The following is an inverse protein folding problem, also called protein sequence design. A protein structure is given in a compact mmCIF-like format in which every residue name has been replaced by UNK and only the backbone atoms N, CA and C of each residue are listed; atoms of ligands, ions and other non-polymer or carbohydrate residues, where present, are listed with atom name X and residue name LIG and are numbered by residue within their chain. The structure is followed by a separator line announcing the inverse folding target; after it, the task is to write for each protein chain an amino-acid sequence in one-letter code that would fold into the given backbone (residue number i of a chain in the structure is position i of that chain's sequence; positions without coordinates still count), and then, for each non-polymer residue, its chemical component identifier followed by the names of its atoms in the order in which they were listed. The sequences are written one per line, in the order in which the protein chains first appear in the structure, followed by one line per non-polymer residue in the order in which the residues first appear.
data_IF_438691861984
#
_entry.id   IF_438691861984
#
_cell.length_a   1.000
_cell.length_b   1.000
_cell.length_c   1.000
_cell.angle_alpha   90.00
_cell.angle_beta   90.00
_cell.angle_gamma   90.00
#
_symmetry.space_group_name_H-M   'P 1'
#
loop_
_entity.id
_entity.type
_entity.pdbx_description
1 polymer ?
#
# COMPACT_ATOMS: atom_id res chain seq x y z
N UNK A 1 -23.11 -26.39 29.84
CA UNK A 1 -22.51 -26.13 29.15
C UNK A 1 -22.96 -26.15 27.53
N UNK A 2 -23.55 -25.24 26.91
CA UNK A 2 -24.01 -25.23 25.70
C UNK A 2 -23.19 -25.29 24.43
N UNK A 3 -23.04 -25.54 23.38
CA UNK A 3 -22.44 -25.64 22.38
C UNK A 3 -22.31 -23.84 21.64
N UNK A 4 -22.92 -23.08 21.85
CA UNK A 4 -23.13 -22.15 21.65
C UNK A 4 -22.57 -21.50 22.84
N UNK A 5 -22.61 -21.82 23.96
CA UNK A 5 -21.48 -20.73 24.73
C UNK A 5 -20.12 -21.41 24.57
N UNK A 6 -19.25 -22.26 24.06
CA UNK A 6 -18.66 -22.27 23.80
C UNK A 6 -17.84 -21.89 22.43
N UNK A 7 -18.68 -21.62 21.76
CA UNK A 7 -18.48 -20.73 20.41
C UNK A 7 -18.54 -19.57 20.69
N UNK A 8 -19.33 -18.61 21.81
CA UNK A 8 -19.03 -17.39 21.73
C UNK A 8 -17.71 -17.11 23.16
N UNK A 9 -16.96 -17.86 23.73
CA UNK A 9 -15.60 -17.79 24.29
C UNK A 9 -14.56 -18.10 23.62
N UNK A 10 -14.93 -18.56 22.69
CA UNK A 10 -13.53 -18.95 21.51
C UNK A 10 -13.57 -17.41 20.67
N UNK A 11 -14.45 -16.98 20.45
CA UNK A 11 -14.75 -16.06 19.79
C UNK A 11 -13.98 -14.88 20.53
N UNK A 12 -14.27 -14.46 21.58
CA UNK A 12 -14.00 -13.58 22.65
C UNK A 12 -12.73 -13.47 22.80
N UNK A 13 -12.32 -14.41 23.08
CA UNK A 13 -10.78 -15.28 23.50
C UNK A 13 -10.00 -14.92 22.52
N UNK A 14 -9.97 -14.90 20.99
CA UNK A 14 -9.48 -14.69 19.85
C UNK A 14 -8.57 -13.23 19.79
N UNK A 15 -7.05 -13.81 19.70
CA UNK A 15 -5.90 -12.73 19.92
C UNK A 15 -6.41 -11.66 19.19
N UNK A 16 -6.74 -10.57 19.57
CA UNK A 16 -6.93 -9.31 19.16
C UNK A 16 -5.72 -8.53 19.20
N UNK A 17 -5.23 -8.62 17.85
CA UNK A 17 -3.88 -8.09 17.28
C UNK A 17 -3.88 -6.84 17.19
N UNK A 18 -2.73 -6.70 18.59
CA UNK A 18 -2.90 -5.16 19.14
C UNK A 18 -2.80 -4.52 18.04
N UNK A 19 -3.21 -3.16 17.59
CA UNK A 19 -3.41 -2.53 16.32
C UNK A 19 -2.56 -1.44 15.86
N UNK A 20 -1.04 -1.87 15.98
CA UNK A 20 0.10 -1.38 15.48
C UNK A 20 0.27 -1.89 14.23
N UNK A 21 -0.20 -2.59 13.32
CA UNK A 21 -0.29 -2.40 11.69
C UNK A 21 -0.51 -1.50 10.96
N UNK A 22 -1.30 -1.11 11.48
CA UNK A 22 -1.36 0.67 10.96
C UNK A 22 -0.18 1.71 11.04
N UNK A 23 0.68 1.42 11.85
CA UNK A 23 1.79 1.76 12.43
C UNK A 23 2.99 1.50 11.51
N UNK A 24 2.95 0.61 11.00
CA UNK A 24 4.11 -0.62 10.78
C UNK A 24 3.84 -0.09 9.32
N UNK A 25 2.46 -0.10 8.48
CA UNK A 25 1.63 0.64 7.25
C UNK A 25 2.51 1.63 6.86
N UNK A 26 1.87 3.05 8.00
CA UNK A 26 2.21 3.90 7.85
C UNK A 26 3.69 4.28 7.61
N UNK A 27 4.72 3.96 8.51
CA UNK A 27 6.34 4.10 8.01
C UNK A 27 6.63 3.14 6.48
N UNK A 28 6.38 1.92 6.02
CA UNK A 28 6.29 1.44 4.98
C UNK A 28 6.02 2.29 3.99
N UNK A 29 4.57 3.07 4.50
CA UNK A 29 3.83 4.06 2.91
C UNK A 29 4.95 5.29 2.68
N UNK A 30 5.78 5.48 3.76
CA UNK A 30 6.79 6.92 3.63
C UNK A 30 7.86 6.93 1.89
N UNK A 31 8.29 6.17 1.88
CA UNK A 31 8.89 5.58 0.66
C UNK A 31 8.12 5.27 -0.54
N UNK A 32 7.35 4.69 -0.98
CA UNK A 32 6.65 4.86 -1.79
C UNK A 32 5.16 6.45 -2.01
N UNK A 33 5.25 6.98 -1.06
CA UNK A 33 4.60 8.33 -1.42
C UNK A 33 5.32 9.29 -1.86
N UNK A 34 6.63 9.55 -1.36
CA UNK A 34 8.16 10.08 -1.89
C UNK A 34 8.09 9.80 -2.99
N UNK A 35 8.05 8.45 -3.69
CA UNK A 35 8.79 7.95 -4.90
C UNK A 35 7.42 8.24 -5.96
N UNK A 36 5.87 8.12 -5.97
CA UNK A 36 5.11 8.25 -6.27
C UNK A 36 5.22 9.89 -6.90
N UNK A 37 5.43 10.69 -5.89
CA UNK A 37 5.55 12.18 -6.06
C UNK A 37 6.76 12.79 -6.94
N UNK A 38 7.72 12.26 -7.29
CA UNK A 38 8.29 12.35 -8.06
C UNK A 38 8.23 11.37 -9.61
N UNK A 39 7.97 10.57 -9.60
CA UNK A 39 7.29 9.85 -10.79
C UNK A 39 6.47 10.63 -11.55
N UNK A 40 5.30 10.94 -10.97
CA UNK A 40 4.37 11.71 -11.05
C UNK A 40 4.64 13.27 -11.51
N UNK A 41 5.75 13.97 -10.73
CA UNK A 41 5.92 15.09 -11.12
C UNK A 41 7.08 15.38 -12.42
N UNK A 42 7.54 13.95 -12.32
CA UNK A 42 8.42 13.99 -13.95
C UNK A 42 7.64 14.05 -14.97
N UNK A 43 6.82 12.82 -14.92
CA UNK A 43 5.58 12.57 -15.96
C UNK A 43 4.60 14.19 -16.35
N UNK A 44 4.27 14.77 -15.31
CA UNK A 44 4.24 15.74 -15.52
C UNK A 44 4.84 16.63 -16.38
N UNK A 45 6.41 17.07 -16.22
CA UNK A 45 7.20 17.83 -16.80
C UNK A 45 7.29 17.30 -18.44
N UNK A 46 7.12 16.10 -18.21
CA UNK A 46 7.48 15.41 -19.81
C UNK A 46 6.17 15.61 -20.88
N UNK A 47 5.06 15.56 -20.09
CA UNK A 47 3.58 15.90 -21.11
C UNK A 47 3.78 17.14 -21.38
N UNK A 48 4.45 18.22 -20.19
CA UNK A 48 4.27 19.70 -20.81
C UNK A 48 5.50 19.79 -21.89
N UNK A 49 6.51 18.76 -21.89
CA UNK A 49 8.18 18.97 -23.04
C UNK A 49 7.44 18.26 -24.27
N UNK A 50 6.52 17.46 -24.23
CA UNK A 50 6.61 16.43 -25.42
C UNK A 50 4.84 15.97 -25.47
N UNK A 51 4.27 16.74 -25.62
CA UNK A 51 2.85 16.28 -25.71
C UNK A 51 2.26 14.72 -26.73
N UNK A 52 2.83 15.05 -27.55
CA UNK A 52 3.21 13.89 -28.36
C UNK A 52 3.64 12.51 -27.86
N UNK A 53 4.33 12.60 -27.02
CA UNK A 53 4.82 11.37 -26.16
C UNK A 53 3.98 11.06 -25.29
N UNK A 54 3.07 11.59 -25.07
CA UNK A 54 2.06 11.46 -24.02
C UNK A 54 1.31 10.48 -23.61
N UNK A 55 1.19 9.26 -24.80
CA UNK A 55 0.68 8.03 -24.30
C UNK A 55 1.74 6.84 -23.82
N UNK A 56 2.67 6.94 -24.34
CA UNK A 56 4.33 6.60 -23.58
C UNK A 56 4.62 6.92 -22.27
N UNK A 57 4.63 8.06 -22.21
CA UNK A 57 4.85 8.68 -20.87
C UNK A 57 4.20 8.17 -19.36
N UNK A 58 2.97 8.17 -19.99
CA UNK A 58 1.68 7.64 -19.00
C UNK A 58 1.94 6.51 -18.79
N UNK A 59 2.66 5.73 -20.06
CA UNK A 59 2.59 3.83 -19.52
C UNK A 59 3.63 3.73 -18.82
N UNK A 60 4.79 4.51 -18.89
CA UNK A 60 6.10 4.77 -18.27
C UNK A 60 5.86 5.09 -16.56
N UNK A 61 5.13 6.12 -16.55
CA UNK A 61 4.80 6.64 -15.31
C UNK A 61 3.85 5.82 -14.54
N UNK A 62 2.74 5.33 -15.12
CA UNK A 62 2.14 4.18 -14.20
C UNK A 62 3.27 2.63 -14.00
N UNK A 63 3.49 2.24 -14.66
CA UNK A 63 5.17 1.37 -14.53
C UNK A 63 5.71 1.43 -13.29
N UNK A 64 6.18 2.70 -13.42
CA UNK A 64 7.09 3.38 -12.21
C UNK A 64 6.12 3.78 -10.79
N UNK A 65 5.18 4.16 -10.62
CA UNK A 65 4.07 3.76 -9.73
C UNK A 65 4.37 2.43 -9.32
N UNK A 66 4.04 1.40 -9.88
CA UNK A 66 3.68 0.16 -9.55
C UNK A 66 5.14 -0.62 -9.13
N UNK A 67 6.06 -0.17 -9.49
CA UNK A 67 7.74 -0.42 -9.02
C UNK A 67 7.31 0.07 -7.61
N UNK A 68 7.17 1.66 -7.65
CA UNK A 68 7.11 2.04 -6.02
C UNK A 68 6.64 1.85 -4.96
N UNK A 69 5.30 1.51 -5.41
CA UNK A 69 3.84 0.55 -4.60
C UNK A 69 4.48 -0.73 -4.29
N UNK A 70 5.59 -0.97 -4.90
CA UNK A 70 5.37 -2.64 -4.26
C UNK A 70 5.88 -2.84 -3.00
N UNK A 71 7.01 -2.18 -3.00
CA UNK A 71 7.07 -2.19 -1.59
C UNK A 71 6.32 -2.03 -0.34
N UNK A 72 5.04 -0.64 -0.63
CA UNK A 72 4.48 -0.47 0.40
C UNK A 72 3.35 -1.49 0.57
N UNK A 73 2.82 -2.19 -0.09
CA UNK A 73 2.11 -3.96 -0.38
C UNK A 73 2.31 -4.98 0.21
N UNK A 74 4.04 -5.00 0.36
CA UNK A 74 5.00 -5.78 1.21
C UNK A 74 4.02 -5.28 2.86
N UNK A 75 4.54 -4.23 3.09
CA UNK A 75 4.15 -3.61 4.47
C UNK A 75 2.85 -3.93 4.76
N UNK A 76 1.67 -3.47 4.14
CA UNK A 76 0.47 -3.87 4.22
C UNK A 76 -0.06 -5.38 4.80
N UNK A 77 0.51 -6.05 4.00
CA UNK A 77 0.46 -7.35 4.02
C UNK A 77 1.14 -7.79 4.80
N UNK A 78 2.08 -7.60 6.01
CA UNK A 78 2.89 -7.61 6.85
C UNK A 78 1.87 -7.91 8.14
N UNK A 79 1.48 -6.38 7.73
CA UNK A 79 0.23 -6.14 9.07
C UNK A 79 -0.80 -7.05 9.14
N UNK A 80 -1.07 -7.93 8.29
CA UNK A 80 -2.09 -8.58 8.30
C UNK A 80 -1.40 -10.35 8.64
N UNK A 81 -0.42 -10.31 8.57
CA UNK A 81 0.72 -11.56 9.47
C UNK A 81 0.93 -11.42 10.06
N UNK A 82 1.35 -10.60 11.06
CA UNK A 82 2.13 -10.46 11.88
C UNK A 82 1.21 -9.80 12.47
#
# INVERSE_FOLDING_TARGET
MSLSYVATTLAENAPKSTGYGAIGYGLAAIGPGIGVGIVVGKAIEGFARQPELAGQIRTNMFLGIAFTEALALIGLVAGFIF
#
